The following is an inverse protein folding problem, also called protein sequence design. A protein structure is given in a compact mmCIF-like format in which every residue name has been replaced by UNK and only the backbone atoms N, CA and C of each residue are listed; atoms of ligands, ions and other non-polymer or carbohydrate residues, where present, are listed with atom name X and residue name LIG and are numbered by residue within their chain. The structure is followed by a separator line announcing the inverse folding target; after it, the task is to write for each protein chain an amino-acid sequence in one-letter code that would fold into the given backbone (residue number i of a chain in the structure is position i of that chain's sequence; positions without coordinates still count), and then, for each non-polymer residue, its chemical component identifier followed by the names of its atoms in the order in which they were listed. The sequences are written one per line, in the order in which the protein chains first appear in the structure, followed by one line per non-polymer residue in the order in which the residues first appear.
data_IF_284848203418
#
_entry.id   IF_284848203418
#
_cell.length_a   1.000
_cell.length_b   1.000
_cell.length_c   1.000
_cell.angle_alpha   90.00
_cell.angle_beta   90.00
_cell.angle_gamma   90.00
#
_symmetry.space_group_name_H-M   'P 1'
#
loop_
_entity.id
_entity.type
_entity.pdbx_description
1 polymer ?
#
# COMPACT_ATOMS: atom_id res chain seq x y z
N UNK A 1 18.13 -23.35 6.12
CA UNK A 1 16.39 -23.46 5.40
C UNK A 1 15.92 -24.45 6.42
N UNK A 2 16.47 -25.94 7.01
CA UNK A 2 16.24 -26.31 8.39
C UNK A 2 15.67 -24.80 9.77
N UNK A 3 16.32 -24.35 9.61
CA UNK A 3 16.24 -22.79 10.79
C UNK A 3 14.61 -22.45 10.72
N UNK A 4 14.25 -22.09 9.10
CA UNK A 4 13.04 -21.03 8.69
C UNK A 4 11.68 -22.37 8.94
N UNK A 5 12.23 -23.51 8.62
CA UNK A 5 11.03 -24.85 9.23
C UNK A 5 10.88 -24.86 10.74
N UNK A 6 11.92 -24.48 11.72
CA UNK A 6 11.63 -24.40 12.76
C UNK A 6 11.44 -24.03 13.98
N UNK A 7 11.48 -22.66 13.35
CA UNK A 7 11.02 -21.09 13.13
C UNK A 7 9.66 -20.83 13.37
N UNK A 8 8.75 -21.68 12.40
CA UNK A 8 7.91 -21.57 11.87
C UNK A 8 6.74 -22.20 12.76
N UNK A 9 7.62 -23.69 13.16
CA UNK A 9 6.59 -24.61 14.46
C UNK A 9 6.87 -24.00 16.27
N UNK A 10 7.97 -23.35 16.40
CA UNK A 10 8.11 -22.32 17.15
C UNK A 10 7.19 -21.42 17.41
N UNK A 11 6.61 -20.95 16.25
CA UNK A 11 5.94 -19.62 16.37
C UNK A 11 4.35 -19.73 16.92
N UNK A 12 4.31 -21.14 15.81
CA UNK A 12 3.10 -21.62 15.93
C UNK A 12 2.76 -22.82 17.64
N UNK A 13 4.14 -22.95 18.49
CA UNK A 13 3.80 -23.92 19.00
C UNK A 13 3.46 -22.91 20.36
N UNK A 14 4.14 -21.32 20.23
CA UNK A 14 3.91 -20.07 20.87
C UNK A 14 2.66 -19.45 21.15
N UNK A 15 1.50 -20.02 20.14
CA UNK A 15 0.22 -19.52 19.95
C UNK A 15 -0.10 -19.10 18.92
N UNK A 16 0.95 -18.31 17.79
CA UNK A 16 0.59 -17.23 17.17
C UNK A 16 -0.55 -18.32 16.44
N UNK A 17 -1.06 -17.21 15.41
CA UNK A 17 -2.59 -17.52 14.61
C UNK A 17 -1.91 -17.80 13.04
N UNK A 18 -1.13 -17.15 13.28
CA UNK A 18 -1.03 -17.10 11.41
C UNK A 18 0.67 -16.27 11.28
N UNK A 19 1.39 -17.27 10.35
CA UNK A 19 2.86 -16.44 9.92
C UNK A 19 2.84 -16.03 8.71
N UNK A 20 3.02 -14.68 8.45
CA UNK A 20 4.16 -14.01 7.17
C UNK A 20 5.41 -14.85 6.87
N UNK A 21 5.82 -15.20 5.57
CA UNK A 21 6.96 -15.53 5.08
C UNK A 21 7.37 -14.57 3.97
N UNK A 22 8.34 -13.69 4.10
CA UNK A 22 8.82 -12.45 3.49
C UNK A 22 9.75 -13.16 2.77
N UNK A 23 10.45 -12.76 1.46
CA UNK A 23 11.58 -12.90 0.56
C UNK A 23 11.77 -14.59 0.57
N UNK A 24 11.17 -15.51 0.76
CA UNK A 24 11.36 -16.88 1.11
C UNK A 24 11.46 -17.54 -0.50
N UNK A 25 12.18 -18.41 -0.88
CA UNK A 25 12.25 -19.45 -2.07
C UNK A 25 10.84 -20.14 -1.99
N UNK A 26 9.86 -20.43 -2.81
CA UNK A 26 8.73 -20.90 -3.12
C UNK A 26 8.58 -22.44 -2.97
N UNK A 27 9.62 -23.35 -2.88
CA UNK A 27 9.53 -24.53 -2.40
C UNK A 27 9.69 -24.34 -1.06
N UNK A 28 10.33 -23.96 -0.47
CA UNK A 28 10.64 -23.67 1.42
C UNK A 28 9.44 -22.83 1.81
N UNK A 29 8.61 -22.25 1.40
CA UNK A 29 7.42 -22.06 1.54
C UNK A 29 6.46 -22.70 1.73
N UNK A 30 6.22 -23.17 0.90
CA UNK A 30 5.51 -24.53 0.48
C UNK A 30 5.42 -25.51 1.75
N UNK A 31 7.02 -26.13 1.86
CA UNK A 31 7.13 -27.00 2.89
C UNK A 31 7.02 -26.55 4.37
N UNK A 32 6.94 -24.85 4.37
CA UNK A 32 6.52 -24.68 5.89
C UNK A 32 4.72 -24.49 6.04
N UNK A 33 4.03 -24.38 4.71
CA UNK A 33 3.23 -24.21 4.95
C UNK A 33 2.25 -25.63 4.89
N UNK A 34 3.04 -27.24 4.64
CA UNK A 34 2.33 -27.87 4.88
C UNK A 34 2.83 -28.51 6.08
N UNK A 35 3.60 -27.98 7.12
CA UNK A 35 4.01 -28.13 8.05
C UNK A 35 3.99 -27.68 9.27
N UNK A 36 2.86 -26.26 9.31
CA UNK A 36 2.40 -26.13 10.67
C UNK A 36 1.01 -26.13 10.06
N UNK A 37 0.00 -26.08 11.28
CA UNK A 37 -1.47 -26.04 11.07
C UNK A 37 -2.25 -24.61 10.73
N UNK A 38 -1.37 -23.61 11.26
CA UNK A 38 -1.82 -22.04 11.39
C UNK A 38 -1.77 -21.08 9.96
N UNK A 39 -2.30 -20.47 9.25
CA UNK A 39 -2.21 -19.82 8.21
C UNK A 39 -0.76 -19.27 8.13
N UNK A 40 -0.47 -19.27 6.79
CA UNK A 40 0.41 -18.75 6.36
C UNK A 40 0.59 -17.67 5.04
N UNK A 41 1.40 -16.67 5.74
CA UNK A 41 0.94 -15.31 4.64
C UNK A 41 2.20 -15.05 3.86
N UNK A 42 2.03 -14.86 2.46
CA UNK A 42 3.35 -15.07 1.67
C UNK A 42 2.74 -13.36 0.92
N UNK A 43 4.57 -13.24 1.30
CA UNK A 43 4.90 -11.42 0.45
C UNK A 43 6.32 -11.68 -0.06
N UNK A 44 6.89 -12.36 -1.60
CA UNK A 44 7.65 -12.99 -2.25
C UNK A 44 8.08 -14.36 -1.92
N UNK A 45 7.10 -14.80 -1.47
CA UNK A 45 7.10 -16.29 -0.88
C UNK A 45 6.63 -17.45 -1.83
N UNK A 46 6.34 -17.08 -2.77
CA UNK A 46 5.41 -18.02 -3.80
C UNK A 46 3.70 -18.16 -3.59
N UNK A 47 3.34 -18.79 -4.27
CA UNK A 47 1.70 -19.27 -4.52
C UNK A 47 1.60 -20.26 -3.38
N UNK A 48 2.22 -20.88 -2.70
CA UNK A 48 2.05 -22.23 -1.53
C UNK A 48 1.45 -21.68 -0.33
N UNK A 49 1.64 -20.29 0.05
CA UNK A 49 0.47 -19.96 1.39
C UNK A 49 -0.80 -19.64 1.21
N UNK A 50 -0.99 -19.77 1.91
CA UNK A 50 -2.59 -19.81 2.32
C UNK A 50 -3.11 -18.02 2.09
N UNK A 51 -2.39 -17.35 2.41
CA UNK A 51 -2.49 -15.66 1.90
C UNK A 51 -1.51 -15.47 1.31
N UNK A 52 -1.69 -13.92 0.89
CA UNK A 52 -1.01 -13.26 -0.03
C UNK A 52 -0.98 -11.94 1.09
N UNK A 53 0.06 -11.43 0.79
CA UNK A 53 0.13 -9.79 1.16
C UNK A 53 1.02 -9.21 0.35
N UNK A 54 0.62 -7.54 -0.10
CA UNK A 54 1.28 -6.55 -0.77
C UNK A 54 1.48 -5.46 -0.31
N UNK A 55 2.01 -4.65 -0.13
CA UNK A 55 2.22 -3.09 0.47
C UNK A 55 0.92 -2.66 -0.50
N UNK A 56 0.18 -1.95 -0.17
CA UNK A 56 -0.68 -1.12 -1.24
C UNK A 56 -0.38 -0.28 -2.15
N UNK A 57 0.33 1.06 -1.59
CA UNK A 57 1.61 1.63 -2.29
C UNK A 57 2.34 1.01 -3.70
N UNK A 58 2.77 -0.09 -3.26
CA UNK A 58 3.69 -0.59 -4.36
C UNK A 58 2.65 -1.71 -5.29
N UNK A 59 1.68 -2.18 -4.90
CA UNK A 59 0.52 -2.81 -5.65
C UNK A 59 -0.37 -1.70 -6.86
N UNK A 60 -0.49 -0.19 -6.13
CA UNK A 60 -0.98 0.63 -7.29
C UNK A 60 0.06 1.66 -7.27
N UNK A 61 1.45 1.12 -7.42
CA UNK A 61 1.91 1.99 -8.10
C UNK A 61 2.56 3.21 -7.92
N UNK A 62 2.27 3.66 -6.99
CA UNK A 62 2.26 5.24 -5.94
C UNK A 62 3.86 5.60 -6.42
N UNK A 63 4.65 4.71 -6.64
CA UNK A 63 6.19 5.34 -6.88
C UNK A 63 6.51 4.19 -7.60
N UNK A 64 7.84 4.95 -8.60
CA UNK A 64 8.24 4.31 -9.52
C UNK A 64 9.57 3.96 -9.71
N UNK A 65 10.58 4.57 -8.64
CA UNK A 65 11.98 4.77 -8.53
C UNK A 65 12.37 3.18 -7.75
N UNK A 66 11.69 2.33 -7.22
CA UNK A 66 11.78 0.51 -6.86
C UNK A 66 10.82 0.10 -7.13
N UNK A 67 10.80 -1.14 -8.21
CA UNK A 67 9.72 -2.09 -7.68
C UNK A 67 10.27 -3.13 -7.15
N UNK A 68 9.62 -4.09 -5.77
CA UNK A 68 10.67 -5.21 -5.69
C UNK A 68 9.74 -6.48 -6.89
N UNK A 69 10.93 -7.39 -6.89
CA UNK A 69 10.75 -8.51 -7.98
C UNK A 69 8.89 -9.16 -7.90
N UNK A 70 8.81 -9.51 -6.10
CA UNK A 70 7.19 -10.07 -5.85
C UNK A 70 6.28 -9.06 -6.08
N UNK A 71 6.37 -7.66 -6.26
CA UNK A 71 5.05 -6.71 -6.44
C UNK A 71 4.39 -7.01 -7.85
N UNK A 72 3.21 -7.25 -7.90
CA UNK A 72 2.54 -6.69 -9.36
C UNK A 72 1.83 -5.47 -9.21
N UNK A 73 2.35 -4.91 -10.03
CA UNK A 73 1.09 -3.81 -10.11
C UNK A 73 0.23 -3.45 -10.53
N UNK A 74 -0.86 -3.38 -10.25
CA UNK A 74 -2.35 -3.17 -10.73
C UNK A 74 -2.53 -1.54 -11.95
N UNK A 75 -1.82 -0.53 -11.15
CA UNK A 75 -2.21 0.51 -11.92
C UNK A 75 -1.08 0.93 -11.46
N UNK A 76 -0.94 2.05 -12.13
CA UNK A 76 0.37 3.56 -12.06
C UNK A 76 0.00 4.55 -11.38
N UNK A 77 -0.29 4.86 -10.23
CA UNK A 77 -0.87 6.05 -9.63
C UNK A 77 -0.07 6.84 -9.42
N UNK A 78 1.07 6.93 -9.64
CA UNK A 78 2.34 7.63 -9.94
C UNK A 78 1.54 9.14 -10.91
N UNK A 79 1.61 8.29 -12.54
CA UNK A 79 1.38 9.24 -13.75
C UNK A 79 -0.20 10.22 -13.02
N UNK A 80 -1.19 9.69 -12.06
CA UNK A 80 -2.21 10.36 -12.06
C UNK A 80 -2.50 11.12 -11.08
N UNK A 81 -1.24 11.21 -9.73
CA UNK A 81 -0.91 11.82 -8.56
C UNK A 81 -0.31 12.66 -9.27
N UNK A 82 1.06 12.84 -9.57
CA UNK A 82 1.56 13.92 -10.61
C UNK A 82 1.10 14.65 -11.32
N UNK A 83 -0.20 14.43 -12.28
CA UNK A 83 -1.27 15.06 -13.06
C UNK A 83 -1.88 15.75 -12.01
N UNK A 84 -2.38 15.25 -11.04
CA UNK A 84 -3.43 16.04 -10.73
C UNK A 84 -2.63 17.21 -9.46
N UNK A 85 -1.80 16.50 -9.12
CA UNK A 85 -0.74 17.83 -8.04
C UNK A 85 -0.49 18.93 -9.58
N UNK A 86 0.27 18.71 -10.49
CA UNK A 86 0.57 19.66 -11.69
C UNK A 86 -0.58 20.08 -12.01
N UNK A 87 -1.62 20.16 -12.21
CA UNK A 87 -3.41 20.48 -12.51
C UNK A 87 -3.65 21.53 -11.13
N UNK A 88 -3.72 21.10 -10.17
CA UNK A 88 -3.94 21.46 -8.97
C UNK A 88 -3.03 23.21 -8.58
N UNK A 89 -1.29 23.21 -8.87
CA UNK A 89 -0.33 23.90 -8.93
C UNK A 89 -0.91 25.16 -10.10
N UNK A 90 -1.07 24.57 -11.22
CA UNK A 90 -1.95 25.69 -12.78
C UNK A 90 -2.79 26.08 -11.60
N UNK A 91 -3.93 25.97 -11.36
CA UNK A 91 -5.12 26.43 -10.97
C UNK A 91 -5.06 27.37 -10.03
N UNK A 92 -3.95 27.02 -8.99
CA UNK A 92 -4.00 28.04 -7.78
C UNK A 92 -3.13 29.37 -8.67
N UNK A 93 -1.99 28.81 -9.38
CA UNK A 93 -1.38 29.91 -10.16
C UNK A 93 -2.27 30.79 -11.13
N UNK A 94 -3.10 30.33 -11.63
CA UNK A 94 -3.68 31.21 -12.54
C UNK A 94 -5.03 31.73 -12.00
N UNK A 95 -5.24 31.57 -10.75
CA UNK A 95 -6.62 31.88 -9.80
C UNK A 95 -7.62 31.56 -10.42
N UNK A 96 -7.59 30.08 -10.76
CA UNK A 96 -8.66 29.66 -11.42
C UNK A 96 -9.55 28.63 -10.19
N UNK A 97 -8.48 28.00 -8.96
CA UNK A 97 -8.81 27.43 -8.40
C UNK A 97 -8.60 28.57 -6.86
N UNK A 98 -9.38 29.21 -5.47
CA UNK A 98 -10.79 28.07 -5.57
C UNK A 98 -11.49 29.12 -6.56
N UNK A 99 -12.56 28.19 -7.51
CA UNK A 99 -14.01 28.21 -7.84
C UNK A 99 -14.83 29.23 -7.37
N UNK A 100 -16.29 29.97 -7.25
CA UNK A 100 -16.90 30.40 -5.62
C UNK A 100 -17.68 29.30 -5.27
N UNK A 101 -17.91 27.99 -5.68
CA UNK A 101 -18.59 26.76 -5.40
C UNK A 101 -17.56 26.20 -4.08
N UNK A 102 -16.49 26.72 -4.02
CA UNK A 102 -15.44 26.59 -3.27
C UNK A 102 -14.99 27.39 -1.57
N UNK A 103 -15.93 28.75 -1.86
CA UNK A 103 -15.73 29.86 -1.09
C UNK A 103 -17.09 29.48 -0.22
N UNK A 104 -16.99 30.18 1.10
CA UNK A 104 -18.71 30.84 1.57
C UNK A 104 -18.42 32.20 1.26
N UNK A 105 -19.81 32.33 1.48
CA UNK A 105 -20.22 33.72 1.70
C UNK A 105 -20.22 34.70 2.83
N UNK A 106 -20.21 35.80 2.55
CA UNK A 106 -20.47 36.85 3.65
C UNK A 106 -21.27 37.88 3.09
N UNK A 107 -22.02 38.52 4.07
CA UNK A 107 -22.61 39.80 3.80
C UNK A 107 -21.88 40.78 3.83
N UNK A 108 -22.09 41.66 2.69
CA UNK A 108 -21.41 42.57 2.02
C UNK A 108 -21.43 44.21 3.58
N UNK A 109 -22.39 44.50 4.26
CA UNK A 109 -23.28 45.13 5.05
C UNK A 109 -21.95 44.49 6.60
N UNK A 110 -21.48 43.49 6.52
CA UNK A 110 -20.07 43.19 7.81
C UNK A 110 -19.69 43.68 6.93
N UNK A 111 -19.20 43.17 6.26
CA UNK A 111 -17.39 43.60 5.38
C UNK A 111 -17.15 45.24 5.52
N UNK A 112 -18.47 45.74 4.99
CA UNK A 112 -18.70 47.54 5.22
C UNK A 112 -18.29 48.28 6.62
N UNK A 113 -18.61 47.39 7.41
CA UNK A 113 -18.25 47.99 8.75
C UNK A 113 -16.56 47.88 9.19
N UNK A 114 -16.07 46.76 8.40
CA UNK A 114 -14.64 46.67 8.68
C UNK A 114 -13.46 47.78 7.78
N UNK A 115 -14.06 48.30 6.80
CA UNK A 115 -13.51 49.34 5.43
C UNK A 115 -13.35 50.69 6.43
#
# INVERSE_FOLDING_TARGET
MQKLIDDARYLEDAGAFAIVLECIPEEVSKIISEKVSIPTIGIGAGKYCDGQILVVNDMLGMYSDFVPKFVKQYRNLKEDIDGAIKNYIKEVKDSSFPEKKHTFKIDLEIINEFK
#
